data_IF_514616629579
#
_entry.id   IF_514616629579
#
_cell.length_a   1.000
_cell.length_b   1.000
_cell.length_c   1.000
_cell.angle_alpha   90.00
_cell.angle_beta   90.00
_cell.angle_gamma   90.00
#
_symmetry.space_group_name_H-M   'P 1'
#
loop_
_entity.id
_entity.type
_entity.pdbx_description
1 polymer ?
#
# COMPACT_ATOMS: atom_id res chain seq x y z
N UNK A 1 58.38 -32.51 10.61
CA UNK A 1 57.07 -31.39 10.25
C UNK A 1 55.59 -31.68 10.71
N UNK A 2 55.19 -31.69 11.58
CA UNK A 2 53.92 -32.09 12.26
C UNK A 2 53.03 -30.67 11.80
N UNK A 3 51.87 -30.63 11.14
CA UNK A 3 50.64 -29.67 11.61
C UNK A 3 50.08 -30.25 12.68
N UNK A 4 50.14 -29.31 13.40
CA UNK A 4 49.02 -28.92 14.38
C UNK A 4 47.14 -29.18 14.76
N UNK A 5 46.80 -29.61 14.55
CA UNK A 5 45.30 -30.00 14.79
C UNK A 5 45.04 -29.18 16.19
N UNK A 6 44.59 -27.83 16.16
CA UNK A 6 43.80 -26.69 17.25
C UNK A 6 42.47 -27.65 17.16
N UNK A 7 42.37 -28.04 18.60
CA UNK A 7 40.56 -28.02 18.47
C UNK A 7 39.97 -26.57 18.92
N UNK A 8 39.03 -25.95 18.62
CA UNK A 8 38.21 -25.20 19.19
C UNK A 8 37.53 -25.70 20.77
N UNK A 9 37.89 -24.96 21.73
CA UNK A 9 37.21 -25.37 23.56
C UNK A 9 35.75 -25.09 23.49
N UNK A 10 34.61 -25.96 23.55
CA UNK A 10 33.45 -25.85 23.76
C UNK A 10 33.16 -24.63 24.99
N UNK A 11 32.76 -23.30 24.91
CA UNK A 11 32.21 -22.67 26.00
C UNK A 11 30.72 -22.66 26.28
N UNK A 12 30.19 -24.06 26.39
CA UNK A 12 28.81 -24.34 27.00
C UNK A 12 28.39 -23.73 28.00
N UNK A 13 27.61 -22.81 28.21
CA UNK A 13 27.22 -22.54 29.23
C UNK A 13 26.52 -23.27 29.99
N UNK A 14 27.12 -23.52 31.30
CA UNK A 14 26.58 -24.61 32.24
C UNK A 14 24.83 -23.93 32.66
N UNK A 15 24.21 -25.04 31.63
CA UNK A 15 22.47 -24.88 32.65
C UNK A 15 21.61 -25.36 31.49
N UNK A 16 21.45 -25.87 30.07
CA UNK A 16 20.74 -26.18 29.55
C UNK A 16 21.18 -27.69 29.15
N UNK A 17 20.54 -28.93 30.18
CA UNK A 17 20.34 -30.54 29.52
C UNK A 17 20.40 -31.09 28.45
N UNK A 18 20.85 -30.53 27.29
CA UNK A 18 20.17 -30.74 25.55
C UNK A 18 18.58 -30.80 25.86
N UNK A 19 18.12 -29.78 26.52
CA UNK A 19 16.58 -29.49 26.23
C UNK A 19 16.79 -28.30 25.33
N UNK A 20 16.56 -28.91 24.08
CA UNK A 20 15.93 -27.50 22.52
C UNK A 20 14.73 -26.95 23.48
N UNK A 21 15.22 -25.58 24.13
CA UNK A 21 14.14 -25.18 24.55
C UNK A 21 13.31 -24.65 23.14
N UNK A 22 11.91 -24.93 23.18
CA UNK A 22 11.22 -24.46 22.14
C UNK A 22 10.69 -23.75 23.04
N UNK A 23 11.40 -22.38 22.72
CA UNK A 23 10.16 -21.30 22.07
C UNK A 23 9.05 -20.87 21.42
N UNK A 24 8.05 -21.79 22.25
CA UNK A 24 6.90 -21.26 22.12
C UNK A 24 6.78 -19.55 21.37
N UNK A 25 7.24 -19.63 20.23
CA UNK A 25 7.37 -18.07 19.59
C UNK A 25 5.91 -17.68 19.94
N UNK A 26 5.45 -17.06 20.79
CA UNK A 26 4.54 -16.13 21.36
C UNK A 26 3.91 -15.99 19.94
N UNK A 27 2.34 -16.23 19.56
CA UNK A 27 1.74 -16.14 18.43
C UNK A 27 1.21 -14.28 18.99
N UNK A 28 2.44 -13.78 17.69
CA UNK A 28 2.10 -12.75 17.51
C UNK A 28 0.17 -12.67 17.43
N UNK A 29 -0.48 -12.35 17.92
CA UNK A 29 -1.80 -12.20 18.14
C UNK A 29 -1.54 -11.04 16.44
N UNK A 30 -1.54 -10.93 15.25
CA UNK A 30 -0.89 -10.63 13.81
C UNK A 30 -2.74 -10.03 14.22
N UNK A 31 -3.17 -9.13 14.88
CA UNK A 31 -4.64 -8.23 14.92
C UNK A 31 -5.01 -8.37 13.53
N UNK A 32 -5.86 -8.98 13.37
CA UNK A 32 -6.41 -8.87 11.78
C UNK A 32 -6.73 -7.06 11.63
N UNK A 33 -6.16 -6.86 10.99
CA UNK A 33 -7.04 -5.05 11.09
C UNK A 33 -8.05 -4.97 10.76
N UNK A 34 -9.20 -4.84 12.21
CA UNK A 34 -10.54 -4.45 11.83
C UNK A 34 -10.56 -3.29 10.93
N UNK A 35 -11.95 -4.09 9.82
CA UNK A 35 -12.59 -2.94 9.05
C UNK A 35 -12.50 -2.01 9.84
N UNK A 36 -11.31 -0.39 9.17
CA UNK A 36 -11.29 0.77 9.59
C UNK A 36 -12.40 1.73 8.94
N UNK A 37 -13.40 1.11 8.78
CA UNK A 37 -14.65 1.47 7.63
C UNK A 37 -16.02 1.63 8.30
N UNK A 38 -17.20 2.68 8.41
CA UNK A 38 -18.08 2.32 8.53
C UNK A 38 -19.11 2.87 7.56
N UNK A 39 -20.00 1.92 6.54
CA UNK A 39 -21.17 2.81 6.43
C UNK A 39 -21.81 3.77 7.19
N UNK A 40 -21.87 5.15 6.46
CA UNK A 40 -23.04 6.05 7.44
C UNK A 40 -24.27 6.36 6.60
N UNK A 41 -25.37 5.93 7.27
CA UNK A 41 -26.61 6.74 6.44
C UNK A 41 -26.61 7.77 6.44
N UNK A 42 -27.54 8.84 5.74
CA UNK A 42 -27.92 9.65 5.20
C UNK A 42 -28.62 10.84 6.07
N UNK A 43 -28.70 10.52 7.32
CA UNK A 43 -28.76 11.78 8.40
C UNK A 43 -27.04 12.64 8.60
N UNK A 44 -28.22 13.99 8.43
CA UNK A 44 -27.30 14.58 8.70
C UNK A 44 -26.20 14.80 10.33
N UNK A 45 -25.18 14.61 9.88
CA UNK A 45 -24.16 14.70 11.45
C UNK A 45 -23.65 15.65 11.89
N UNK A 46 -23.87 15.82 12.83
CA UNK A 46 -23.13 17.12 13.30
C UNK A 46 -21.63 17.18 13.51
N UNK A 47 -20.89 17.79 13.75
CA UNK A 47 -19.34 18.05 13.70
C UNK A 47 -18.91 17.15 14.70
N UNK A 48 -19.37 17.59 15.72
CA UNK A 48 -19.01 16.25 16.92
C UNK A 48 -19.24 14.87 16.78
N UNK A 49 -20.35 14.34 16.48
CA UNK A 49 -20.62 12.89 16.22
C UNK A 49 -19.77 12.75 15.25
N UNK A 50 -19.16 13.39 14.38
CA UNK A 50 -18.62 13.02 12.94
C UNK A 50 -17.04 12.79 13.74
N UNK A 51 -16.55 13.58 14.59
CA UNK A 51 -15.29 13.46 15.14
C UNK A 51 -15.20 12.47 16.17
N UNK A 52 -16.74 11.84 16.75
CA UNK A 52 -16.80 11.12 17.92
C UNK A 52 -16.33 9.73 16.96
N UNK A 53 -17.56 9.48 15.71
CA UNK A 53 -17.27 8.23 14.98
C UNK A 53 -15.67 7.95 14.72
N UNK A 54 -14.75 9.01 13.99
CA UNK A 54 -13.89 9.30 13.43
C UNK A 54 -12.88 8.86 14.47
N UNK A 55 -12.53 8.73 16.08
CA UNK A 55 -12.35 8.18 16.65
C UNK A 55 -12.09 6.85 17.07
N UNK A 56 -13.23 6.33 16.62
CA UNK A 56 -13.35 4.78 16.34
C UNK A 56 -12.98 4.27 15.83
N UNK A 57 -12.61 5.13 14.49
CA UNK A 57 -12.15 4.11 13.17
C UNK A 57 -10.53 4.29 13.17
N UNK A 58 -9.77 5.13 14.29
CA UNK A 58 -8.35 5.55 14.01
C UNK A 58 -7.77 4.82 15.13
N UNK A 59 -6.52 4.58 15.09
CA UNK A 59 -5.55 3.60 15.71
C UNK A 59 -5.43 3.97 16.96
N UNK A 60 -5.92 2.90 17.72
CA UNK A 60 -6.26 3.06 19.20
C UNK A 60 -4.70 2.89 19.98
N UNK A 61 -3.91 2.61 19.45
CA UNK A 61 -2.72 2.41 20.43
C UNK A 61 -1.84 2.99 20.67
N UNK A 62 -1.63 4.56 20.01
CA UNK A 62 -1.07 5.65 20.11
C UNK A 62 0.43 5.23 19.55
N UNK A 63 0.49 4.94 19.10
CA UNK A 63 1.72 4.49 17.77
C UNK A 63 1.63 5.14 16.35
N UNK A 64 0.61 5.34 16.08
CA UNK A 64 0.32 6.22 15.12
C UNK A 64 -0.35 7.80 15.03
N UNK A 65 0.88 8.69 14.88
CA UNK A 65 -0.20 9.96 15.29
C UNK A 65 -1.38 10.54 14.68
N UNK A 66 -2.60 10.28 15.27
CA UNK A 66 -4.07 10.63 14.79
C UNK A 66 -4.60 12.23 15.17
N UNK A 67 -4.57 12.70 13.62
CA UNK A 67 -5.63 14.02 14.12
C UNK A 67 -6.65 13.95 14.26
N UNK A 68 -7.32 14.55 14.97
CA UNK A 68 -8.35 14.77 15.97
C UNK A 68 -8.75 14.41 17.13
N UNK A 69 -7.34 13.64 17.86
CA UNK A 69 -7.23 12.86 19.01
C UNK A 69 -6.45 14.02 20.01
N UNK A 70 -5.47 14.58 19.76
CA UNK A 70 -4.71 14.68 20.83
C UNK A 70 -4.54 16.64 20.43
N UNK A 71 -4.23 16.76 19.33
CA UNK A 71 -4.73 17.89 18.96
C UNK A 71 -6.00 18.79 18.84
N UNK A 72 -7.16 18.48 19.42
CA UNK A 72 -8.27 18.50 19.35
C UNK A 72 -9.19 18.42 18.23
N UNK A 73 -10.02 18.95 17.85
CA UNK A 73 -11.20 18.86 16.24
C UNK A 73 -11.17 19.88 15.60
N UNK A 74 -9.78 19.58 14.78
CA UNK A 74 -9.69 20.72 13.59
C UNK A 74 -10.74 20.77 12.90
N UNK A 75 -10.75 21.86 12.03
CA UNK A 75 -12.06 22.53 11.17
C UNK A 75 -12.09 21.50 10.00
N UNK A 76 -13.70 20.94 9.65
CA UNK A 76 -13.42 19.88 8.46
C UNK A 76 -13.80 20.35 7.20
N UNK A 77 -13.86 19.85 5.91
CA UNK A 77 -14.00 20.47 4.67
C UNK A 77 -14.60 19.51 3.94
N UNK A 78 -15.60 19.85 3.23
CA UNK A 78 -16.43 18.92 2.20
C UNK A 78 -15.84 19.31 1.05
N UNK A 79 -15.26 18.86 0.56
CA UNK A 79 -15.04 18.73 -1.45
C UNK A 79 -16.06 17.88 -2.28
N UNK A 80 -16.68 18.97 -2.94
CA UNK A 80 -17.44 18.17 -4.07
C UNK A 80 -16.62 18.20 -5.65
N UNK A 81 -16.72 16.82 -5.75
CA UNK A 81 -17.16 16.51 -7.13
C UNK A 81 -18.64 16.60 -7.73
N UNK A 82 -18.55 16.43 -9.05
CA UNK A 82 -19.83 16.16 -9.85
C UNK A 82 -20.65 14.85 -9.57
N UNK A 83 -20.19 14.08 -9.01
CA UNK A 83 -20.59 12.95 -8.57
C UNK A 83 -19.91 12.61 -7.42
N UNK A 84 -19.38 12.95 -6.05
CA UNK A 84 -18.72 12.47 -5.18
C UNK A 84 -18.55 13.38 -4.12
N UNK A 85 -19.19 13.12 -3.23
CA UNK A 85 -18.40 14.40 -1.97
C UNK A 85 -17.10 13.80 -1.09
N UNK A 86 -15.76 14.74 -1.00
CA UNK A 86 -15.15 14.07 0.00
C UNK A 86 -14.96 15.44 2.00
N UNK A 87 -15.80 14.60 2.74
CA UNK A 87 -15.60 15.28 3.92
C UNK A 87 -14.09 15.30 4.71
N UNK A 88 -13.28 15.56 5.16
CA UNK A 88 -11.61 15.57 5.39
C UNK A 88 -11.47 16.81 6.47
N UNK A 89 -10.57 16.78 7.30
CA UNK A 89 -10.10 17.93 7.73
C UNK A 89 -9.29 18.66 6.84
N UNK A 90 -9.49 20.23 6.82
CA UNK A 90 -8.82 21.33 5.95
C UNK A 90 -7.52 21.09 5.51
N UNK A 91 -7.18 21.07 4.64
CA UNK A 91 -6.01 20.82 3.75
C UNK A 91 -4.51 21.72 5.06
N UNK A 92 -4.96 22.75 5.32
CA UNK A 92 -4.36 23.72 6.23
C UNK A 92 -4.22 23.06 7.22
N UNK A 93 -5.11 21.98 7.94
CA UNK A 93 -4.98 21.39 9.36
C UNK A 93 -4.40 20.48 9.50
N UNK A 94 -3.90 19.53 8.11
CA UNK A 94 -3.42 18.38 7.75
C UNK A 94 -1.71 18.87 7.32
N UNK A 95 -1.73 20.13 6.54
CA UNK A 95 -0.46 20.62 6.74
C UNK A 95 0.20 20.73 8.03
N UNK A 96 -0.28 21.69 9.12
CA UNK A 96 0.49 21.57 10.30
C UNK A 96 0.38 20.45 10.80
N UNK A 97 -0.47 19.31 10.83
CA UNK A 97 -0.46 18.56 11.72
C UNK A 97 0.57 17.83 11.37
N UNK A 98 1.10 17.20 9.98
CA UNK A 98 2.17 16.89 9.13
C UNK A 98 3.17 17.68 9.48
N UNK A 99 3.36 18.93 9.66
CA UNK A 99 4.87 19.71 10.46
C UNK A 99 5.19 19.13 11.70
N UNK A 100 4.04 19.23 12.19
CA UNK A 100 4.17 18.84 13.58
C UNK A 100 4.41 17.61 13.91
N UNK A 101 4.14 16.29 13.37
CA UNK A 101 4.17 15.27 13.35
C UNK A 101 6.01 14.94 13.17
N UNK A 102 6.22 15.71 12.07
CA UNK A 102 7.57 15.69 11.85
C UNK A 102 8.73 16.21 12.89
N UNK A 103 8.20 17.39 13.15
CA UNK A 103 8.96 18.22 14.22
C UNK A 103 9.39 16.98 15.70
N UNK A 104 8.24 16.45 16.21
CA UNK A 104 8.31 15.54 17.20
C UNK A 104 8.96 14.29 17.38
N UNK A 105 8.88 13.94 15.66
CA UNK A 105 9.46 12.28 15.71
C UNK A 105 10.93 12.71 14.76
N UNK A 106 11.51 13.47 14.35
CA UNK A 106 12.53 13.89 13.43
C UNK A 106 12.49 13.58 12.12
N UNK A 107 11.19 13.19 11.56
CA UNK A 107 10.89 12.00 10.64
C UNK A 107 10.38 12.81 9.52
N UNK A 108 10.11 14.10 8.29
CA UNK A 108 9.59 14.64 7.38
C UNK A 108 8.49 13.00 7.04
N UNK A 109 8.88 12.18 6.88
CA UNK A 109 7.66 11.07 6.13
C UNK A 109 7.06 10.10 6.90
N UNK A 110 7.28 10.87 8.23
CA UNK A 110 6.82 9.62 9.44
C UNK A 110 5.05 9.57 9.31
N UNK A 111 4.45 8.27 8.89
CA UNK A 111 2.76 8.27 8.71
C UNK A 111 2.57 8.68 9.88
N UNK A 112 1.18 9.09 9.85
CA UNK A 112 0.05 9.52 10.48
C UNK A 112 -1.42 9.24 9.63
N UNK A 113 -2.54 8.96 10.64
CA UNK A 113 -4.25 8.83 10.16
C UNK A 113 -4.88 10.22 10.76
N UNK A 114 -5.48 10.05 9.69
CA UNK A 114 -6.47 11.24 9.21
C UNK A 114 -8.25 10.85 8.98
N UNK A 115 -8.83 11.15 9.98
CA UNK A 115 -10.44 10.44 9.55
C UNK A 115 -10.74 11.20 8.17
N UNK A 116 -11.34 10.83 7.17
CA UNK A 116 -12.39 11.23 6.34
C UNK A 116 -13.54 10.79 6.11
N UNK A 117 -14.48 10.84 5.47
CA UNK A 117 -15.99 10.67 5.24
C UNK A 117 -15.73 10.56 3.47
N UNK A 118 -16.60 9.74 2.83
CA UNK A 118 -16.53 10.00 1.29
C UNK A 118 -18.35 9.71 0.40
N UNK A 119 -18.40 9.98 0.11
CA UNK A 119 -19.96 9.73 -0.50
C UNK A 119 -20.26 9.64 -2.11
N UNK A 120 -20.25 8.36 -2.22
CA UNK A 120 -20.35 8.05 -3.42
C UNK A 120 -21.45 8.63 -4.65
N UNK A 121 -21.23 8.01 -5.99
CA UNK A 121 -22.38 8.66 -6.73
C UNK A 121 -23.57 7.89 -5.99
N UNK A 122 -23.94 7.12 -5.33
CA UNK A 122 -25.77 6.52 -5.43
C UNK A 122 -26.16 7.00 -4.12
N UNK A 123 -24.68 7.76 -3.15
CA UNK A 123 -25.10 8.67 -1.91
C UNK A 123 -24.82 7.63 -1.31
N UNK A 124 -24.05 6.72 -1.36
CA UNK A 124 -23.38 5.89 -0.24
C UNK A 124 -22.67 6.38 0.57
N UNK A 125 -22.76 6.65 1.43
CA UNK A 125 -21.25 7.50 2.32
C UNK A 125 -20.59 6.55 3.21
N UNK A 126 -19.32 6.92 3.11
CA UNK A 126 -18.43 5.55 3.83
C UNK A 126 -17.03 6.64 5.22
N UNK A 127 -16.82 6.35 5.91
CA UNK A 127 -16.27 6.84 7.11
C UNK A 127 -15.02 5.79 7.12
N UNK A 128 -13.82 6.67 7.07
CA UNK A 128 -12.87 6.00 7.40
C UNK A 128 -11.50 6.53 7.76
N UNK A 129 -10.47 5.69 8.62
CA UNK A 129 -9.23 6.45 9.05
C UNK A 129 -8.43 6.23 7.79
N UNK A 130 -7.84 7.15 6.94
CA UNK A 130 -6.42 7.15 6.39
C UNK A 130 -5.20 7.51 6.62
N UNK A 131 -4.58 6.72 6.31
CA UNK A 131 -2.75 7.03 6.48
C UNK A 131 -2.37 8.17 5.53
N UNK A 132 -1.82 8.92 5.91
CA UNK A 132 -1.07 9.77 5.11
C UNK A 132 0.41 10.48 5.92
N UNK A 133 1.71 10.24 4.26
CA UNK A 133 2.53 10.69 5.04
C UNK A 133 2.74 11.67 3.86
N UNK A 134 3.96 12.69 3.93
CA UNK A 134 4.23 13.91 3.42
C UNK A 134 5.77 13.41 2.96
N UNK A 135 5.53 13.62 1.48
CA UNK A 135 7.45 13.50 1.09
C UNK A 135 7.51 15.08 0.25
N UNK A 136 8.16 15.60 0.61
CA UNK A 136 8.42 17.12 -0.02
C UNK A 136 7.62 17.96 -0.29
N UNK A 137 6.55 18.26 -1.28
CA UNK A 137 5.71 18.93 -1.35
C UNK A 137 4.32 17.54 -2.16
N UNK A 138 4.13 16.41 -1.78
CA UNK A 138 3.32 15.71 -2.03
C UNK A 138 2.81 14.86 -0.84
N UNK A 139 2.25 14.17 -0.62
CA UNK A 139 1.36 13.18 0.18
C UNK A 139 1.35 11.75 -0.59
N UNK A 140 1.71 11.29 0.24
CA UNK A 140 1.33 10.02 0.15
C UNK A 140 -0.09 9.21 0.95
N UNK A 141 -0.90 8.64 0.28
CA UNK A 141 -2.44 8.15 1.11
C UNK A 141 -2.17 6.88 0.64
N UNK A 142 -2.62 5.85 1.54
CA UNK A 142 -3.21 4.56 1.79
C UNK A 142 -4.33 4.83 3.04
N UNK A 143 -5.14 4.05 2.03
CA UNK A 143 -6.27 3.55 2.66
C UNK A 143 -6.35 2.42 3.40
N UNK A 144 -6.90 2.11 4.35
CA UNK A 144 -7.06 0.60 4.96
C UNK A 144 -7.12 -0.62 4.29
N UNK A 145 -6.68 -1.74 4.52
CA UNK A 145 -7.30 -2.95 3.75
C UNK A 145 -8.62 -3.08 3.93
N UNK A 146 -9.21 -4.04 3.08
CA UNK A 146 -10.73 -4.37 2.61
C UNK A 146 -11.45 -3.19 2.26
N UNK A 147 -11.26 -2.03 2.09
CA UNK A 147 -11.91 -1.31 1.20
C UNK A 147 -12.19 -1.75 -0.13
N UNK A 148 -13.26 -1.49 -0.88
CA UNK A 148 -13.16 -1.84 -2.22
C UNK A 148 -12.46 -1.16 -3.41
N UNK A 149 -11.56 -2.09 -4.23
CA UNK A 149 -10.70 -1.44 -4.89
C UNK A 149 -11.05 -0.08 -5.66
N UNK A 150 -11.84 -0.14 -6.32
CA UNK A 150 -12.16 1.00 -7.46
C UNK A 150 -12.34 2.75 -6.61
N UNK A 151 -13.32 2.39 -5.64
CA UNK A 151 -13.54 3.47 -4.70
C UNK A 151 -11.81 3.61 -4.09
N UNK A 152 -11.12 2.50 -3.12
CA UNK A 152 -10.30 3.01 -2.85
C UNK A 152 -8.66 3.72 -3.98
N UNK A 153 -8.77 3.54 -4.99
CA UNK A 153 -8.04 4.10 -5.90
C UNK A 153 -8.76 6.09 -6.05
N UNK A 154 -10.21 5.92 -6.43
CA UNK A 154 -10.77 6.65 -6.21
C UNK A 154 -10.77 8.44 -5.10
N UNK A 155 -10.85 7.38 -3.80
CA UNK A 155 -10.45 8.76 -2.41
C UNK A 155 -8.90 8.79 -2.28
N UNK A 156 -8.21 7.78 -2.80
CA UNK A 156 -6.69 7.65 -2.11
C UNK A 156 -6.45 8.86 -3.27
N UNK A 157 -7.06 9.62 -4.30
CA UNK A 157 -6.51 10.35 -5.26
C UNK A 157 -6.73 11.69 -5.46
N UNK A 158 -8.37 11.45 -4.42
CA UNK A 158 -9.16 12.75 -4.01
C UNK A 158 -8.52 13.87 -2.84
N UNK A 159 -8.29 12.78 -2.15
CA UNK A 159 -7.58 13.51 -0.80
C UNK A 159 -6.03 13.82 -1.50
N UNK A 160 -5.29 13.18 -1.93
CA UNK A 160 -3.76 13.63 -2.83
C UNK A 160 -4.34 14.83 -3.32
N UNK A 161 -4.92 15.05 -4.22
CA UNK A 161 -5.22 16.16 -5.04
C UNK A 161 -5.69 17.21 -4.10
N UNK A 162 -6.54 17.09 -3.47
CA UNK A 162 -6.93 18.29 -2.40
C UNK A 162 -5.79 18.45 -1.67
N UNK A 163 -5.38 17.88 -0.73
CA UNK A 163 -3.81 18.06 -0.16
C UNK A 163 -2.77 18.63 -0.86
N UNK A 164 -2.16 18.28 -2.22
CA UNK A 164 -1.24 18.86 -2.58
C UNK A 164 -2.34 20.63 -3.75
N UNK A 165 -3.05 21.15 -3.01
CA UNK A 165 -3.58 22.00 -3.56
C UNK A 165 -3.97 22.16 -5.50
N UNK A 166 -4.21 20.83 -6.06
CA UNK A 166 -4.77 20.81 -7.36
C UNK A 166 -5.92 20.87 -7.01
N UNK A 167 -6.85 22.59 -7.58
CA UNK A 167 -8.49 22.37 -7.50
C UNK A 167 -8.84 21.16 -7.49
N UNK A 168 -9.84 20.43 -6.82
CA UNK A 168 -10.56 19.47 -7.02
C UNK A 168 -11.91 19.65 -7.64
N UNK A 169 -12.23 20.62 -8.92
CA UNK A 169 -13.64 20.76 -9.41
C UNK A 169 -13.24 19.42 -10.59
N UNK A 170 -13.83 18.24 -10.37
CA UNK A 170 -13.78 17.43 -11.08
C UNK A 170 -14.73 16.87 -11.57
N UNK A 171 -15.12 16.72 -12.90
CA UNK A 171 -16.09 15.86 -13.45
C UNK A 171 -16.55 14.68 -13.92
N UNK A 172 -17.21 13.77 -13.87
CA UNK A 172 -17.08 12.36 -14.00
C UNK A 172 -16.01 11.59 -14.60
N UNK A 173 -15.89 12.39 -16.19
CA UNK A 173 -14.25 12.12 -16.87
C UNK A 173 -13.25 11.51 -15.97
N UNK A 174 -13.17 12.53 -14.90
CA UNK A 174 -12.15 12.61 -13.89
C UNK A 174 -11.80 11.58 -12.92
N UNK A 175 -13.15 11.08 -12.51
CA UNK A 175 -13.28 9.71 -11.77
C UNK A 175 -12.37 8.31 -12.37
N UNK A 176 -12.78 8.33 -13.83
CA UNK A 176 -11.76 6.95 -14.67
C UNK A 176 -10.00 8.43 -14.81
N UNK A 177 -9.91 9.36 -14.93
CA UNK A 177 -8.41 9.53 -15.32
C UNK A 177 -7.72 9.74 -13.77
N UNK A 178 -8.62 9.58 -12.19
CA UNK A 178 -8.33 9.78 -11.09
C UNK A 178 -7.86 8.09 -10.76
N UNK A 179 -8.78 7.49 -10.80
CA UNK A 179 -8.30 5.50 -10.85
C UNK A 179 -7.00 5.55 -11.85
N UNK A 180 -6.88 6.26 -13.38
CA UNK A 180 -5.97 6.16 -14.10
C UNK A 180 -4.61 6.50 -13.39
N UNK A 181 -4.50 7.80 -13.14
CA UNK A 181 -3.66 8.50 -12.04
C UNK A 181 -3.21 7.42 -10.60
N UNK A 182 -3.81 6.64 -9.73
CA UNK A 182 -3.83 6.25 -9.38
C UNK A 182 -3.19 4.86 -9.30
N UNK A 183 -3.22 4.30 -10.43
CA UNK A 183 -2.81 3.06 -10.83
C UNK A 183 -1.65 3.47 -11.19
N UNK A 184 -0.64 3.95 -12.01
CA UNK A 184 0.25 4.86 -12.70
C UNK A 184 0.95 4.72 -11.28
N UNK A 185 0.42 5.55 -10.27
CA UNK A 185 1.70 6.01 -9.46
C UNK A 185 1.95 4.86 -8.70
N UNK A 186 0.53 3.89 -8.42
CA UNK A 186 0.93 3.02 -7.48
C UNK A 186 1.90 1.91 -8.47
N UNK A 187 2.09 1.62 -10.10
CA UNK A 187 2.68 0.67 -10.60
C UNK A 187 4.52 1.82 -10.35
N UNK A 188 4.63 2.94 -10.31
CA UNK A 188 5.83 3.00 -9.68
C UNK A 188 6.55 3.00 -8.40
N UNK A 189 5.64 2.78 -7.25
CA UNK A 189 5.97 2.10 -6.05
C UNK A 189 6.68 0.79 -6.55
N UNK A 190 6.58 0.12 -7.43
CA UNK A 190 7.04 -1.60 -7.75
C UNK A 190 6.56 -2.41 -6.93
N UNK A 191 6.58 -3.65 -7.20
CA UNK A 191 6.51 -5.16 -6.67
C UNK A 191 7.48 -5.71 -5.79
N UNK A 192 7.55 -6.35 -5.07
CA UNK A 192 8.38 -7.52 -4.29
C UNK A 192 8.15 -8.86 -4.47
N UNK A 193 8.89 -9.54 -5.47
CA UNK A 193 8.75 -10.96 -5.94
C UNK A 193 9.04 -11.42 -5.30
N UNK A 194 9.03 -13.10 -5.67
CA UNK A 194 8.80 -14.24 -4.95
C UNK A 194 9.49 -15.21 -6.18
N UNK A 195 10.08 -16.23 -5.14
CA UNK A 195 10.37 -17.43 -6.57
C UNK A 195 9.29 -18.36 -6.69
N UNK A 196 8.92 -18.56 -8.21
CA UNK A 196 8.02 -19.16 -8.50
C UNK A 196 8.12 -20.64 -8.44
N UNK A 197 7.36 -21.36 -8.39
CA UNK A 197 7.39 -23.42 -8.54
C UNK A 197 7.34 -23.37 -10.06
N UNK A 198 8.61 -23.13 -10.81
CA UNK A 198 8.76 -23.53 -12.18
C UNK A 198 10.18 -23.48 -12.48
N UNK A 199 10.31 -23.93 -13.62
CA UNK A 199 11.64 -24.64 -14.03
C UNK A 199 12.32 -23.14 -15.10
N UNK A 200 11.61 -22.16 -15.51
CA UNK A 200 12.05 -21.27 -16.16
C UNK A 200 11.02 -19.73 -15.38
N UNK A 201 10.22 -19.60 -14.58
CA UNK A 201 9.74 -18.66 -14.61
C UNK A 201 10.44 -18.50 -13.29
N UNK A 202 11.52 -17.73 -13.17
CA UNK A 202 12.02 -17.55 -11.85
C UNK A 202 11.41 -16.81 -10.34
N UNK A 203 11.06 -15.70 -11.06
CA UNK A 203 10.62 -14.97 -9.57
C UNK A 203 8.85 -14.97 -10.15
N UNK A 204 7.89 -14.03 -9.28
CA UNK A 204 6.84 -13.06 -9.77
C UNK A 204 6.23 -12.31 -8.73
N UNK A 205 5.43 -11.38 -8.75
CA UNK A 205 5.28 -10.54 -7.65
C UNK A 205 3.81 -9.87 -8.19
N UNK A 206 3.13 -9.44 -7.46
CA UNK A 206 1.80 -8.54 -7.82
C UNK A 206 1.37 -7.14 -7.15
N UNK A 207 0.92 -6.21 -8.11
CA UNK A 207 0.96 -5.25 -7.21
C UNK A 207 -0.50 -5.19 -7.62
N UNK A 208 -1.15 -5.30 -6.39
CA UNK A 208 -2.89 -5.07 -6.71
C UNK A 208 -3.63 -4.18 -6.50
N UNK A 209 -2.75 -2.69 -6.31
CA UNK A 209 -2.86 -1.33 -6.41
C UNK A 209 -2.80 -0.72 -7.74
N UNK A 210 -2.02 -1.21 -8.59
CA UNK A 210 -1.63 -1.16 -9.86
C UNK A 210 -2.79 -2.12 -11.12
N UNK A 211 -3.14 -3.45 -10.33
CA UNK A 211 -3.42 -4.77 -10.80
C UNK A 211 -2.38 -5.20 -11.96
N UNK A 212 -1.25 -5.00 -11.43
CA UNK A 212 0.57 -5.36 -12.54
C UNK A 212 0.97 -6.86 -11.89
N UNK A 213 0.71 -7.54 -12.59
CA UNK A 213 1.58 -8.73 -12.29
C UNK A 213 3.05 -8.66 -13.21
N UNK A 214 4.47 -8.71 -12.14
CA UNK A 214 5.54 -8.75 -12.60
C UNK A 214 6.35 -10.23 -12.67
N UNK A 215 6.59 -11.00 -13.95
CA UNK A 215 6.76 -11.73 -13.83
C UNK A 215 8.21 -11.82 -14.37
N UNK A 216 9.56 -12.76 -13.41
CA UNK A 216 11.08 -12.67 -14.15
C UNK A 216 11.08 -14.04 -14.59
N UNK A 217 12.08 -14.29 -15.42
CA UNK A 217 12.12 -15.26 -16.69
C UNK A 217 13.56 -15.58 -17.06
N UNK A 218 14.12 -16.35 -17.60
CA UNK A 218 15.71 -15.95 -17.86
C UNK A 218 15.97 -15.51 -18.80
N UNK A 219 17.13 -14.34 -18.68
CA UNK A 219 17.36 -13.20 -19.72
C UNK A 219 16.98 -13.90 -21.28
N UNK A 220 16.68 -13.13 -22.44
CA UNK A 220 17.16 -13.23 -23.83
C UNK A 220 17.34 -11.72 -24.69
N UNK A 221 18.00 -12.32 -25.68
CA UNK A 221 17.92 -11.28 -26.65
C UNK A 221 17.07 -9.90 -26.51
N UNK A 222 15.98 -10.63 -26.63
CA UNK A 222 14.85 -9.11 -26.75
C UNK A 222 14.78 -8.62 -25.26
N UNK A 223 14.74 -9.04 -24.41
CA UNK A 223 14.67 -8.43 -22.91
C UNK A 223 15.94 -8.96 -21.81
N UNK A 224 17.22 -8.42 -21.68
CA UNK A 224 18.35 -8.62 -21.00
C UNK A 224 18.06 -8.87 -19.55
N UNK A 225 17.09 -8.44 -19.14
CA UNK A 225 16.42 -8.43 -17.72
C UNK A 225 15.60 -9.65 -17.18
N UNK A 226 15.02 -10.06 -18.26
CA UNK A 226 14.00 -11.44 -18.55
C UNK A 226 12.97 -10.77 -17.50
N UNK A 227 12.67 -9.90 -17.30
CA UNK A 227 11.55 -9.38 -16.27
C UNK A 227 10.52 -8.74 -17.14
N UNK A 228 9.32 -8.97 -16.75
CA UNK A 228 8.13 -8.41 -17.49
C UNK A 228 6.96 -7.92 -16.56
N UNK A 229 6.69 -6.82 -17.43
CA UNK A 229 5.19 -6.33 -16.88
C UNK A 229 4.01 -6.50 -17.23
N UNK A 230 2.89 -7.27 -16.81
CA UNK A 230 1.60 -7.24 -17.45
C UNK A 230 0.83 -6.57 -16.86
N UNK A 231 -0.47 -5.80 -17.73
CA UNK A 231 -1.93 -5.69 -16.99
C UNK A 231 -2.58 -7.07 -16.60
N UNK A 232 -2.99 -6.84 -15.64
CA UNK A 232 -3.23 -8.25 -14.70
C UNK A 232 -4.60 -8.47 -13.74
N UNK A 233 -5.76 -8.77 -13.61
CA UNK A 233 -6.78 -8.78 -13.08
C UNK A 233 -6.46 -9.78 -11.42
N UNK A 234 -7.03 -9.34 -10.37
CA UNK A 234 -6.59 -10.14 -9.30
C UNK A 234 -7.01 -11.49 -9.48
N UNK A 235 -8.28 -11.89 -10.14
CA UNK A 235 -8.68 -13.19 -10.04
C UNK A 235 -7.65 -14.24 -10.93
N UNK A 236 -7.14 -13.08 -12.37
CA UNK A 236 -5.99 -13.83 -13.92
C UNK A 236 -5.02 -14.32 -12.23
N UNK A 237 -4.32 -13.32 -11.65
CA UNK A 237 -3.62 -13.36 -10.61
C UNK A 237 -3.17 -14.50 -9.75
N UNK A 238 -4.17 -14.54 -9.01
CA UNK A 238 -4.75 -15.64 -8.52
C UNK A 238 -4.35 -16.84 -9.00
N UNK A 239 -5.10 -17.03 -9.62
CA UNK A 239 -5.36 -18.51 -10.82
C UNK A 239 -3.46 -18.91 -11.13
N UNK A 240 -3.05 -17.93 -11.36
CA UNK A 240 -1.56 -18.27 -12.03
C UNK A 240 -0.63 -18.23 -10.94
N UNK A 241 -1.06 -17.47 -9.33
CA UNK A 241 -0.19 -17.59 -8.66
C UNK A 241 -0.07 -18.95 -7.27
N UNK A 242 -1.46 -19.52 -7.59
CA UNK A 242 -1.97 -20.70 -6.89
C UNK A 242 -1.71 -22.11 -7.62
N UNK A 243 -1.49 -21.89 -8.82
CA UNK A 243 -1.10 -23.10 -9.14
C UNK A 243 -0.17 -23.89 -9.27
N UNK A 244 -0.09 -25.34 -8.77
CA UNK A 244 0.80 -25.81 -9.01
C UNK A 244 1.87 -26.15 -9.92
N UNK A 245 1.41 -25.75 -11.07
CA UNK A 245 2.20 -25.43 -11.88
C UNK A 245 2.24 -24.61 -12.50
N UNK A 246 2.99 -23.79 -12.16
CA UNK A 246 2.67 -22.07 -12.70
C UNK A 246 3.38 -21.55 -13.93
N UNK A 247 4.38 -22.60 -14.65
CA UNK A 247 4.63 -22.35 -15.82
C UNK A 247 3.61 -22.85 -16.65
N UNK A 248 2.51 -23.57 -16.83
CA UNK A 248 1.55 -24.23 -17.39
C UNK A 248 0.31 -23.06 -17.07
N UNK A 249 0.00 -22.46 -15.97
CA UNK A 249 -0.75 -21.34 -15.68
C UNK A 249 -0.85 -20.43 -16.25
N UNK A 250 1.00 -19.50 -16.69
CA UNK A 250 0.93 -18.78 -17.23
C UNK A 250 0.43 -18.60 -18.81
N UNK A 251 1.07 -20.41 -19.52
CA UNK A 251 0.77 -20.06 -21.10
C UNK A 251 -0.72 -19.97 -21.54
N UNK A 252 -1.50 -20.63 -20.21
CA UNK A 252 -2.76 -20.65 -20.79
C UNK A 252 -3.88 -19.27 -20.53
N UNK A 253 -3.25 -18.64 -19.01
CA UNK A 253 -3.89 -17.24 -18.84
C UNK A 253 -3.20 -16.27 -19.32
N UNK A 254 -2.28 -16.13 -19.42
CA UNK A 254 -1.42 -15.30 -19.97
C UNK A 254 -0.93 -14.72 -21.35
N UNK A 255 -0.07 -16.15 -21.67
CA UNK A 255 0.12 -15.86 -22.80
C UNK A 255 -0.61 -16.49 -24.36
N UNK A 256 -1.80 -17.47 -24.18
CA UNK A 256 -2.74 -18.02 -24.85
C UNK A 256 -3.87 -17.24 -24.81
N UNK A 257 -3.99 -16.16 -23.75
CA UNK A 257 -4.99 -15.38 -23.33
C UNK A 257 -5.38 -14.38 -24.05
N UNK A 258 -3.75 -14.08 -24.94
CA UNK A 258 -3.71 -12.80 -25.95
C UNK A 258 -2.86 -11.34 -25.08
N UNK A 259 -2.85 -11.68 -23.36
CA UNK A 259 -1.95 -10.64 -22.38
C UNK A 259 -0.78 -10.91 -22.80
N UNK A 260 -0.66 -8.93 -23.69
CA UNK A 260 0.97 -8.87 -23.97
C UNK A 260 1.67 -8.41 -22.93
N UNK A 261 3.07 -8.45 -22.59
CA UNK A 261 3.47 -7.51 -21.83
C UNK A 261 3.46 -5.99 -21.97
N UNK A 262 2.88 -5.40 -20.76
CA UNK A 262 2.58 -3.83 -21.53
C UNK A 262 4.22 -3.25 -21.19
N UNK A 263 5.25 -3.61 -20.00
CA UNK A 263 6.43 -3.00 -20.37
C UNK A 263 8.03 -3.97 -20.26
N UNK A 264 8.48 -4.02 -20.24
CA UNK A 264 10.34 -4.72 -19.11
C UNK A 264 10.25 -4.34 -18.60
N UNK A 265 10.21 -5.06 -17.25
CA UNK A 265 10.20 -4.84 -16.01
C UNK A 265 11.91 -4.38 -15.25
N UNK A 266 12.36 -3.66 -14.53
CA UNK A 266 13.80 -3.69 -14.28
C UNK A 266 13.67 -3.87 -12.83
N UNK A 267 14.86 -3.82 -11.68
CA UNK A 267 14.62 -3.92 -10.53
C UNK A 267 15.28 -2.49 -9.99
N UNK A 268 14.83 -1.98 -8.68
CA UNK A 268 15.30 -0.59 -8.33
C UNK A 268 16.57 -1.23 -7.54
N UNK A 269 17.43 -0.67 -7.47
CA UNK A 269 18.71 -0.94 -6.82
C UNK A 269 19.19 -0.81 -5.06
N UNK A 270 17.93 0.38 -4.66
CA UNK A 270 17.64 0.48 -3.55
C UNK A 270 17.21 -0.11 -2.89
N UNK A 271 15.75 -0.54 -3.19
CA UNK A 271 14.61 -0.96 -2.39
C UNK A 271 14.58 -2.87 -2.92
N UNK A 272 15.36 -2.97 -4.07
CA UNK A 272 15.42 -4.43 -4.46
C UNK A 272 13.60 -4.84 -5.36
N UNK A 273 12.58 -3.34 -5.18
CA UNK A 273 11.72 -3.73 -5.92
C UNK A 273 11.24 -3.79 -7.78
N UNK A 274 10.76 -4.87 -8.31
CA UNK A 274 10.69 -4.62 -9.53
C UNK A 274 9.00 -3.39 -10.56
N UNK A 275 10.20 -2.61 -11.13
CA UNK A 275 9.03 -1.70 -11.79
C UNK A 275 9.18 -1.80 -12.79
N UNK A 276 7.85 -1.19 -14.06
CA UNK A 276 8.34 -0.67 -15.37
C UNK A 276 9.35 0.34 -15.79
N UNK A 277 10.28 -0.16 -16.84
CA UNK A 277 11.34 0.66 -17.46
C UNK A 277 10.57 1.82 -18.22
N UNK A 278 9.81 2.26 -18.30
CA UNK A 278 9.12 3.25 -18.77
C UNK A 278 8.12 4.08 -17.29
N UNK A 279 7.59 3.54 -16.80
CA UNK A 279 7.65 3.97 -15.16
C UNK A 279 8.43 5.01 -14.22
N UNK A 280 8.26 5.87 -13.64
CA UNK A 280 9.20 6.74 -12.84
C UNK A 280 8.93 6.18 -10.97
N UNK A 281 10.14 5.83 -10.97
CA UNK A 281 10.07 4.56 -9.68
C UNK A 281 10.13 6.01 -8.50
N UNK A 282 9.34 5.29 -7.45
CA UNK A 282 9.37 6.12 -5.88
C UNK A 282 9.16 4.71 -4.77
N UNK A 283 10.43 4.67 -4.57
CA UNK A 283 10.28 3.90 -3.34
C UNK A 283 9.75 4.06 -1.88
N UNK A 284 9.03 2.84 -1.58
CA UNK A 284 8.60 3.02 -0.62
C UNK A 284 9.48 3.62 0.82
N UNK A 285 9.28 4.23 1.57
CA UNK A 285 9.62 5.09 2.73
C UNK A 285 10.10 3.67 3.80
N UNK A 286 11.35 3.67 4.33
CA UNK A 286 11.66 2.34 4.83
C UNK A 286 10.51 2.56 6.58
N UNK A 287 9.46 1.45 6.44
CA UNK A 287 8.71 1.67 7.55
C UNK A 287 9.84 0.72 8.51
N UNK A 288 10.64 1.42 9.17
CA UNK A 288 11.82 1.01 10.70
C UNK A 288 10.57 0.99 11.72
#
# INVERSE_FOLDING_TARGET
MSDRKIRKRDTGEQGNQGQFGTLTRGEAEVAVPQSRFTRTGDAEQSATQWWERAAQLTDASGMVPTMGRDDGRPHRRTYTGDDYALTMPSHASVRRFASQVAEHTGDESRPFEMPIEYTGPEGDSVMSAVRVSRRGRSFEVTMPAGFDPERKAQVSESVRATLESRRPTLSREHTAQLVATYRHRAAGTGVDTRRAASTWIKEMGYNSEAQQATIVMQPSKANPTGAYVYDMDPDTWGRVASSSSVGKAYNTYVRRAGNTSIDVAVQCEDCGRYYGSATEHACRARVS
#
